data_IF_585728548458
#
_entry.id   IF_585728548458
#
_cell.length_a   1.000
_cell.length_b   1.000
_cell.length_c   1.000
_cell.angle_alpha   90.00
_cell.angle_beta   90.00
_cell.angle_gamma   90.00
#
_symmetry.space_group_name_H-M   'P 1'
#
loop_
_entity.id
_entity.type
_entity.pdbx_description
1 polymer ?
#
# COMPACT_ATOMS: atom_id res chain seq x y z
N UNK A 1 33.45 71.06 10.99
CA UNK A 1 33.51 69.58 10.07
C UNK A 1 34.50 68.28 11.24
N UNK A 2 34.00 67.44 11.99
CA UNK A 2 32.91 66.45 11.43
C UNK A 2 32.91 65.47 12.61
N UNK A 3 31.70 65.09 13.06
CA UNK A 3 31.58 64.27 14.03
C UNK A 3 30.55 63.31 13.29
N UNK A 4 31.62 61.94 13.11
CA UNK A 4 30.98 60.43 12.63
C UNK A 4 30.08 59.59 13.75
N UNK A 5 29.20 59.50 13.34
CA UNK A 5 28.44 58.69 14.51
C UNK A 5 28.47 57.35 13.94
N UNK A 6 29.12 56.17 14.75
CA UNK A 6 29.49 54.94 15.12
C UNK A 6 28.23 54.45 14.47
N UNK A 7 28.31 52.73 13.82
CA UNK A 7 26.88 52.37 13.51
C UNK A 7 26.43 51.10 14.40
N UNK A 8 25.15 51.68 15.06
CA UNK A 8 24.13 50.66 15.92
C UNK A 8 24.53 49.28 15.66
N UNK A 9 25.06 49.17 14.44
CA UNK A 9 24.66 47.52 14.37
C UNK A 9 25.84 46.26 15.21
N UNK A 10 26.55 46.50 16.16
CA UNK A 10 26.99 45.56 17.08
C UNK A 10 26.03 45.08 18.12
N UNK A 11 25.27 46.42 18.79
CA UNK A 11 24.85 46.34 19.93
C UNK A 11 23.30 45.60 19.90
N UNK A 12 22.92 45.29 19.10
CA UNK A 12 21.66 44.69 18.44
C UNK A 12 21.79 42.82 18.93
N UNK A 13 23.47 42.28 18.69
CA UNK A 13 23.59 41.08 19.15
C UNK A 13 23.86 40.43 20.39
N UNK A 14 24.16 41.08 21.89
CA UNK A 14 23.91 40.34 22.32
C UNK A 14 22.60 40.92 23.67
N UNK A 15 21.78 41.54 22.94
CA UNK A 15 20.68 41.29 23.82
C UNK A 15 19.37 40.64 23.51
N UNK A 16 19.89 40.01 22.38
CA UNK A 16 19.35 38.74 21.96
C UNK A 16 19.90 36.73 22.59
N UNK A 17 20.83 37.16 23.29
CA UNK A 17 21.36 36.10 23.88
C UNK A 17 21.17 36.02 25.56
N UNK A 18 20.48 37.14 25.79
CA UNK A 18 20.15 37.48 27.82
C UNK A 18 18.71 37.36 27.96
N UNK A 19 17.72 36.99 27.29
CA UNK A 19 16.53 36.53 26.93
C UNK A 19 16.69 34.92 26.48
N UNK A 20 16.42 34.00 28.18
CA UNK A 20 16.38 32.41 27.58
C UNK A 20 15.42 31.85 26.50
N UNK A 21 15.94 31.69 25.35
CA UNK A 21 15.26 30.69 24.14
C UNK A 21 14.60 29.88 24.91
N UNK A 22 13.43 29.81 24.47
CA UNK A 22 12.94 28.07 25.39
C UNK A 22 13.89 27.22 25.21
N UNK A 23 13.69 26.53 26.47
CA UNK A 23 14.63 25.47 26.60
C UNK A 23 14.54 24.35 25.67
N UNK A 24 15.11 23.26 25.12
CA UNK A 24 15.17 22.53 24.36
C UNK A 24 14.01 21.71 25.57
N UNK A 25 13.11 21.72 25.50
CA UNK A 25 11.86 20.52 26.19
C UNK A 25 10.97 21.81 27.37
N UNK A 26 11.52 22.37 27.07
CA UNK A 26 9.97 23.27 28.18
C UNK A 26 8.80 22.99 27.32
N UNK A 27 7.52 22.96 28.38
CA UNK A 27 6.10 23.36 27.84
C UNK A 27 5.81 24.51 26.83
N UNK A 28 6.96 25.57 26.72
CA UNK A 28 6.64 26.51 25.25
C UNK A 28 7.48 26.13 24.55
N UNK A 29 8.55 25.60 24.52
CA UNK A 29 9.60 24.84 23.15
C UNK A 29 8.36 23.19 22.55
N UNK A 30 7.56 22.66 23.73
CA UNK A 30 6.58 21.52 22.75
C UNK A 30 5.82 22.42 22.26
N UNK A 31 4.85 23.37 23.03
CA UNK A 31 3.73 24.44 22.14
C UNK A 31 4.16 24.69 21.24
N UNK A 32 5.33 25.10 21.06
CA UNK A 32 5.88 25.77 19.59
C UNK A 32 5.90 24.78 18.76
N UNK A 33 6.42 23.51 18.89
CA UNK A 33 7.26 22.62 18.40
C UNK A 33 5.34 21.78 17.61
N UNK A 34 4.47 21.73 18.78
CA UNK A 34 3.17 20.89 18.25
C UNK A 34 2.58 21.72 16.96
N UNK A 35 2.69 23.15 17.02
CA UNK A 35 1.76 24.25 16.17
C UNK A 35 2.67 24.43 14.97
N UNK A 36 3.79 24.21 14.73
CA UNK A 36 4.88 24.22 13.62
C UNK A 36 4.37 22.74 13.18
N UNK A 37 4.07 21.36 13.66
CA UNK A 37 3.72 20.17 13.07
C UNK A 37 2.23 20.48 12.74
N UNK A 38 1.32 21.11 13.28
CA UNK A 38 0.06 21.21 12.81
C UNK A 38 0.21 21.77 11.41
N UNK A 39 0.47 23.13 11.38
CA UNK A 39 1.05 24.01 10.38
C UNK A 39 1.05 23.08 8.97
N UNK A 40 2.60 22.41 9.70
CA UNK A 40 3.12 21.56 8.08
C UNK A 40 2.35 20.69 8.08
N UNK A 41 1.23 20.02 8.58
CA UNK A 41 0.16 19.14 7.85
C UNK A 41 -0.60 19.68 7.72
N UNK A 42 -1.56 20.62 8.03
CA UNK A 42 -2.46 21.74 7.32
C UNK A 42 -2.17 21.73 5.10
N UNK A 43 -0.70 22.52 5.53
CA UNK A 43 0.05 22.75 4.02
C UNK A 43 -0.10 21.93 3.11
N UNK A 44 0.76 20.37 3.84
CA UNK A 44 0.44 19.51 3.12
C UNK A 44 -1.02 19.08 2.57
N UNK A 45 -1.88 19.23 4.11
CA UNK A 45 -3.15 18.71 3.65
C UNK A 45 -3.86 19.49 2.09
N UNK A 46 -3.36 20.87 2.27
CA UNK A 46 -4.14 21.88 0.95
C UNK A 46 -3.22 21.47 -0.11
N UNK A 47 -2.03 21.36 -0.45
CA UNK A 47 -1.37 20.75 -1.60
C UNK A 47 -1.58 19.20 -2.03
N UNK A 48 -1.70 18.71 -1.31
CA UNK A 48 -1.85 17.23 -1.90
C UNK A 48 -3.79 17.02 -2.13
N UNK A 49 -4.48 17.49 -0.83
CA UNK A 49 -6.18 17.61 -1.23
C UNK A 49 -6.65 18.19 -2.33
N UNK A 50 -5.80 19.64 -2.73
CA UNK A 50 -5.70 20.34 -3.91
C UNK A 50 -5.78 19.15 -5.17
N UNK A 51 -4.42 18.87 -5.14
CA UNK A 51 -4.06 17.76 -5.87
C UNK A 51 -5.36 17.02 -6.55
N UNK A 52 -5.82 16.07 -5.03
CA UNK A 52 -6.69 15.09 -4.72
C UNK A 52 -8.18 15.68 -5.86
N UNK A 53 -8.42 16.68 -5.75
CA UNK A 53 -9.59 17.23 -5.84
C UNK A 53 -9.41 17.61 -7.69
N UNK A 54 -8.67 18.29 -7.77
CA UNK A 54 -7.89 19.03 -9.33
C UNK A 54 -8.10 17.80 -9.89
N UNK A 55 -6.64 17.06 -9.78
CA UNK A 55 -5.83 15.79 -10.69
C UNK A 55 -6.48 14.72 -10.18
N UNK A 56 -6.81 14.23 -9.58
CA UNK A 56 -7.15 12.81 -8.94
C UNK A 56 -6.15 12.26 -9.35
N UNK A 57 -6.32 11.88 -10.93
CA UNK A 57 -5.32 11.12 -11.17
C UNK A 57 -3.75 10.99 -11.47
N UNK A 58 -3.31 12.36 -11.01
CA UNK A 58 -1.94 12.32 -11.04
C UNK A 58 -1.47 12.09 -9.51
N UNK A 59 -2.18 11.68 -8.01
CA UNK A 59 -1.63 11.67 -6.99
C UNK A 59 -0.54 10.57 -6.76
N UNK A 60 0.70 10.45 -6.54
CA UNK A 60 1.47 10.09 -6.64
C UNK A 60 1.45 9.22 -4.70
N UNK A 61 1.92 7.72 -4.61
CA UNK A 61 3.00 7.35 -3.52
C UNK A 61 3.52 8.79 -2.91
N UNK A 62 4.46 9.62 -3.83
CA UNK A 62 4.76 9.98 -2.35
C UNK A 62 4.76 10.99 -2.03
N UNK A 63 3.31 11.73 -2.24
CA UNK A 63 2.32 12.49 -2.43
C UNK A 63 1.54 12.27 -0.57
N UNK A 64 1.39 10.75 -0.92
CA UNK A 64 0.54 10.41 -0.39
C UNK A 64 1.10 10.11 1.46
N UNK A 65 2.91 9.45 1.14
CA UNK A 65 3.41 9.85 1.90
C UNK A 65 3.98 10.81 2.79
N UNK A 66 4.18 11.69 2.04
CA UNK A 66 4.51 13.18 2.56
C UNK A 66 2.90 13.36 3.77
N UNK A 67 1.72 13.58 3.12
CA UNK A 67 1.06 13.94 3.91
C UNK A 67 0.87 12.89 4.98
N UNK A 68 1.20 11.58 4.96
CA UNK A 68 0.94 10.55 6.48
C UNK A 68 1.93 10.96 7.02
N UNK A 69 3.09 11.08 6.69
CA UNK A 69 3.99 11.76 7.93
C UNK A 69 4.01 13.27 8.64
N UNK A 70 3.30 13.68 7.67
CA UNK A 70 3.16 14.72 8.34
C UNK A 70 1.84 15.11 9.45
N UNK A 71 0.98 14.16 9.41
CA UNK A 71 -0.23 13.62 9.84
C UNK A 71 0.01 13.26 11.41
N UNK A 72 0.85 12.13 11.08
CA UNK A 72 1.51 11.16 12.67
C UNK A 72 2.07 12.11 13.16
N UNK A 73 3.32 13.14 12.73
CA UNK A 73 3.92 14.05 13.40
C UNK A 73 2.99 15.28 14.31
N UNK A 74 1.68 15.09 13.40
CA UNK A 74 0.89 16.52 13.94
C UNK A 74 -0.53 16.04 14.90
N UNK A 75 -0.53 14.45 15.12
CA UNK A 75 -1.47 13.95 15.84
C UNK A 75 -0.49 13.09 16.73
N UNK A 76 0.92 12.84 16.88
CA UNK A 76 1.28 12.43 18.14
C UNK A 76 1.22 10.64 17.64
N UNK A 77 0.81 10.32 16.51
CA UNK A 77 0.60 8.76 16.68
C UNK A 77 1.09 8.28 15.33
N UNK A 78 1.99 7.22 15.66
CA UNK A 78 2.78 6.34 14.51
C UNK A 78 2.11 6.34 13.31
N UNK A 79 0.48 5.71 13.53
CA UNK A 79 -0.47 5.95 11.95
C UNK A 79 -1.83 6.64 12.45
N UNK A 80 -1.77 7.41 11.35
CA UNK A 80 -3.09 8.58 11.11
C UNK A 80 -4.24 7.44 10.95
N UNK A 81 -5.22 8.12 11.31
CA UNK A 81 -6.72 6.93 11.14
C UNK A 81 -7.06 6.72 9.60
N UNK A 82 -7.67 5.55 9.42
CA UNK A 82 -7.88 5.10 8.11
C UNK A 82 -8.81 5.86 7.60
N UNK A 83 -9.64 6.86 8.15
CA UNK A 83 -10.96 7.57 7.48
C UNK A 83 -9.80 9.23 7.52
N UNK A 84 -8.80 9.39 7.34
CA UNK A 84 -8.04 10.45 7.14
C UNK A 84 -7.74 10.49 5.72
N UNK A 85 -7.30 12.31 5.48
CA UNK A 85 -6.74 12.67 4.31
C UNK A 85 -5.68 11.88 4.07
N UNK A 86 -5.00 11.44 4.23
CA UNK A 86 -3.29 10.86 3.93
C UNK A 86 -3.86 9.35 3.44
N UNK A 87 -4.89 8.72 4.29
CA UNK A 87 -5.68 7.44 4.21
C UNK A 87 -5.94 7.64 2.33
N UNK A 88 -7.12 8.32 2.38
CA UNK A 88 -7.53 8.87 0.94
C UNK A 88 -6.60 8.97 -0.25
N UNK A 89 -5.16 9.57 0.66
CA UNK A 89 -4.42 9.84 -0.87
C UNK A 89 -3.76 8.68 -0.90
N UNK A 90 -3.38 7.83 -0.25
CA UNK A 90 -2.93 6.58 -0.02
C UNK A 90 -3.54 5.51 -1.22
N UNK A 91 -5.32 5.46 -0.92
CA UNK A 91 -5.84 4.92 -2.20
C UNK A 91 -5.93 5.42 -3.49
N UNK A 92 -5.79 6.52 -3.54
CA UNK A 92 -6.19 7.31 -4.86
C UNK A 92 -4.25 7.05 -5.29
N UNK A 93 -3.23 7.38 -4.51
CA UNK A 93 -1.97 6.99 -5.52
C UNK A 93 -1.65 5.30 -5.60
N UNK A 94 -2.13 4.53 -4.94
CA UNK A 94 -2.35 3.30 -5.05
C UNK A 94 -3.08 2.84 -6.94
N UNK A 95 -4.21 3.63 -7.01
CA UNK A 95 -5.33 2.96 -7.81
C UNK A 95 -4.44 3.93 -9.04
N UNK A 96 -3.68 5.25 -9.13
CA UNK A 96 -3.17 5.40 -10.11
C UNK A 96 -2.06 5.02 -10.90
N UNK A 97 -0.85 4.53 -9.65
CA UNK A 97 0.27 4.09 -10.10
C UNK A 97 0.07 1.95 -10.85
N UNK A 98 -1.01 1.91 -10.70
CA UNK A 98 -1.45 0.49 -10.82
C UNK A 98 -1.18 -0.64 -10.17
N UNK A 99 -0.57 0.61 -8.82
CA UNK A 99 0.39 -0.69 -7.77
C UNK A 99 -1.22 -0.95 -7.31
N UNK A 100 -2.14 -2.00 -7.89
CA UNK A 100 -2.77 -2.88 -6.86
C UNK A 100 -1.77 -3.41 -5.81
N UNK A 101 -1.31 -2.69 -5.28
CA UNK A 101 -0.43 -2.76 -3.57
C UNK A 101 -1.91 -3.17 -3.01
N UNK A 102 -2.95 -4.08 -2.99
CA UNK A 102 -4.01 -4.81 -2.30
C UNK A 102 -3.47 -4.17 -0.83
N UNK A 103 -4.92 -3.98 -0.17
CA UNK A 103 -4.48 -3.73 1.48
C UNK A 103 -3.69 -4.32 2.06
N UNK A 104 -2.90 -3.75 2.25
CA UNK A 104 -1.33 -4.36 3.20
C UNK A 104 -2.25 -5.73 3.83
N UNK A 105 -1.94 -6.87 3.89
CA UNK A 105 -1.71 -8.12 4.65
C UNK A 105 -2.50 -7.60 5.78
N UNK A 106 -2.17 -6.61 6.79
CA UNK A 106 -2.98 -6.90 7.86
C UNK A 106 -4.42 -5.97 7.91
N UNK A 107 -4.97 -5.19 6.74
CA UNK A 107 -6.68 -4.88 7.13
C UNK A 107 -7.52 -6.07 6.67
N UNK A 108 -7.34 -7.27 6.20
CA UNK A 108 -7.94 -8.06 5.69
C UNK A 108 -8.34 -8.69 6.68
N UNK A 109 -9.47 -9.31 6.98
CA UNK A 109 -9.86 -10.48 8.31
C UNK A 109 -9.60 -12.08 7.73
N UNK A 110 -8.50 -12.16 8.85
CA UNK A 110 -7.90 -13.22 8.46
C UNK A 110 -8.59 -14.67 7.62
N UNK A 111 -10.01 -14.70 7.77
CA UNK A 111 -11.21 -15.90 6.88
C UNK A 111 -11.03 -15.04 5.42
N UNK A 112 -11.04 -13.56 5.19
CA UNK A 112 -10.84 -13.45 3.61
C UNK A 112 -9.29 -12.96 3.07
N UNK A 113 -8.64 -13.04 4.08
CA UNK A 113 -7.49 -13.71 3.20
C UNK A 113 -6.78 -14.55 3.16
N UNK A 114 -7.09 -15.83 3.71
CA UNK A 114 -7.69 -16.79 3.36
C UNK A 114 -7.99 -17.88 2.47
N UNK A 115 -8.85 -16.69 1.99
CA UNK A 115 -9.94 -17.41 0.84
C UNK A 115 -9.28 -16.41 -0.33
N UNK A 116 -8.73 -15.57 -0.03
CA UNK A 116 -7.83 -15.35 -1.40
C UNK A 116 -7.13 -15.39 -1.63
N UNK A 117 -5.76 -16.05 -0.82
CA UNK A 117 -4.75 -16.77 -0.89
C UNK A 117 -4.93 -18.21 -1.76
N UNK A 118 -6.20 -18.73 -1.04
CA UNK A 118 -6.40 -19.88 -1.70
C UNK A 118 -7.06 -19.93 -3.45
N UNK A 119 -7.71 -19.01 -3.91
CA UNK A 119 -8.23 -18.78 -5.22
C UNK A 119 -6.98 -18.60 -6.20
N UNK A 120 -5.72 -17.57 -5.29
CA UNK A 120 -4.78 -16.87 -6.35
C UNK A 120 -3.75 -18.44 -6.55
N UNK A 121 -3.66 -19.51 -5.53
CA UNK A 121 -3.10 -20.76 -5.66
C UNK A 121 -3.62 -21.62 -6.53
N UNK A 122 -5.10 -21.31 -6.46
CA UNK A 122 -5.72 -22.17 -8.02
C UNK A 122 -5.23 -21.65 -8.97
N UNK A 123 -5.40 -20.28 -9.12
CA UNK A 123 -5.07 -19.30 -10.41
C UNK A 123 -3.89 -20.08 -10.76
N UNK A 124 -2.65 -19.38 -9.90
CA UNK A 124 -0.99 -20.11 -10.25
C UNK A 124 -1.25 -21.73 -10.84
N UNK A 125 -1.49 -22.64 -9.98
CA UNK A 125 -2.06 -24.21 -10.62
C UNK A 125 -2.34 -24.01 -11.76
N UNK A 126 -3.35 -23.03 -12.13
CA UNK A 126 -3.89 -23.24 -13.53
C UNK A 126 -3.28 -22.99 -14.52
N UNK A 127 -2.83 -21.76 -14.41
CA UNK A 127 -1.62 -20.78 -15.27
C UNK A 127 -0.93 -21.45 -15.97
N UNK A 128 0.11 -22.83 -14.49
CA UNK A 128 0.90 -23.50 -15.05
C UNK A 128 0.75 -24.73 -16.20
N UNK A 129 -0.83 -25.58 -16.27
CA UNK A 129 -1.21 -26.65 -16.44
C UNK A 129 -2.32 -25.70 -17.48
N UNK A 130 -2.91 -25.64 -17.65
CA UNK A 130 -3.56 -24.83 -18.49
C UNK A 130 -3.24 -24.99 -20.24
N UNK A 131 -1.74 -23.99 -20.11
CA UNK A 131 -1.00 -23.93 -21.89
C UNK A 131 -0.70 -25.64 -22.19
N UNK A 132 -0.25 -26.47 -20.91
CA UNK A 132 -0.21 -28.08 -21.30
C UNK A 132 -1.45 -28.40 -22.18
N UNK A 133 -2.57 -27.96 -20.98
CA UNK A 133 -3.59 -28.62 -21.83
C UNK A 133 -4.18 -28.32 -22.79
N UNK A 134 -3.72 -27.02 -23.35
CA UNK A 134 -4.34 -26.19 -24.66
C UNK A 134 -3.34 -27.12 -26.04
N UNK A 135 -1.95 -26.78 -25.73
CA UNK A 135 -0.86 -26.84 -26.58
C UNK A 135 -0.51 -28.77 -26.49
N UNK A 136 -0.69 -29.20 -25.71
CA UNK A 136 0.28 -30.55 -25.55
C UNK A 136 -1.02 -31.43 -24.59
N UNK A 137 -2.43 -31.72 -24.54
CA UNK A 137 -2.77 -32.88 -23.61
C UNK A 137 -2.50 -34.16 -23.26
N UNK A 138 -2.28 -34.93 -23.93
CA UNK A 138 -1.06 -36.23 -24.18
C UNK A 138 -0.23 -36.00 -22.85
N UNK A 139 0.48 -35.14 -22.41
CA UNK A 139 1.74 -34.44 -21.64
C UNK A 139 1.27 -34.31 -19.97
N UNK A 140 -0.18 -33.96 -20.21
CA UNK A 140 -1.01 -33.56 -18.84
C UNK A 140 -1.06 -35.05 -18.01
N UNK A 141 -0.38 -34.77 -16.53
CA UNK A 141 -0.15 -35.78 -15.79
C UNK A 141 -1.14 -35.92 -14.62
N UNK A 142 -1.39 -36.65 -14.28
CA UNK A 142 -2.09 -37.30 -12.85
C UNK A 142 -2.00 -36.10 -11.46
N UNK A 143 -0.47 -36.35 -11.44
CA UNK A 143 -0.20 -34.85 -10.15
C UNK A 143 -0.91 -33.85 -10.58
N UNK A 144 -0.85 -33.29 -11.70
CA UNK A 144 -0.77 -31.93 -12.29
C UNK A 144 -2.73 -31.62 -12.08
N UNK A 145 -3.55 -32.28 -12.40
CA UNK A 145 -4.85 -33.07 -12.72
C UNK A 145 -5.13 -32.91 -10.88
N UNK A 146 -4.78 -33.83 -10.26
CA UNK A 146 -4.96 -33.47 -8.78
C UNK A 146 -4.57 -32.46 -7.95
N UNK A 147 -3.37 -31.79 -8.51
CA UNK A 147 -3.19 -30.75 -7.77
C UNK A 147 -4.31 -29.41 -8.35
N UNK A 148 -4.83 -29.37 -8.82
CA UNK A 148 -5.59 -28.39 -9.78
C UNK A 148 -7.33 -28.87 -9.02
N UNK A 149 -7.42 -30.11 -8.99
CA UNK A 149 -8.91 -30.44 -7.88
C UNK A 149 -8.37 -30.01 -6.58
N UNK A 150 -7.39 -30.64 -5.96
CA UNK A 150 -7.35 -30.17 -4.63
C UNK A 150 -7.41 -28.50 -4.51
N UNK A 151 -6.45 -27.76 -5.41
CA UNK A 151 -6.67 -26.32 -5.35
C UNK A 151 -8.15 -25.82 -4.98
N UNK A 152 -8.81 -26.47 -6.35
CA UNK A 152 -10.59 -26.03 -6.48
C UNK A 152 -11.22 -26.47 -5.51
N UNK A 153 -10.83 -27.29 -4.29
CA UNK A 153 -11.55 -27.63 -3.67
C UNK A 153 -11.62 -26.95 -2.25
N UNK A 154 -10.11 -26.54 -1.69
CA UNK A 154 -9.50 -25.48 -1.33
C UNK A 154 -10.42 -24.23 -1.47
N UNK A 155 -10.43 -23.70 -2.75
CA UNK A 155 -11.02 -22.50 -2.60
C UNK A 155 -12.70 -22.40 -3.20
N UNK A 156 -13.21 -23.66 -3.18
CA UNK A 156 -14.38 -23.20 -3.51
C UNK A 156 -15.78 -24.58 -2.94
N UNK A 157 -14.53 -25.44 -2.36
CA UNK A 157 -15.28 -26.14 -1.76
C UNK A 157 -16.08 -27.08 -2.52
N UNK A 158 -16.29 -27.42 -3.85
CA UNK A 158 -16.28 -28.56 -5.08
C UNK A 158 -15.78 -27.76 -6.27
N UNK A 159 -15.81 -29.11 -7.00
CA UNK A 159 -15.24 -29.57 -8.14
C UNK A 159 -16.23 -28.33 -9.38
N UNK A 160 -16.08 -27.85 -10.08
CA UNK A 160 -16.74 -27.03 -10.95
C UNK A 160 -17.10 -28.68 -12.25
N UNK A 161 -17.69 -28.33 -12.73
CA UNK A 161 -18.40 -29.63 -13.49
C UNK A 161 -18.14 -28.79 -15.02
N UNK A 162 -17.06 -29.55 -16.10
CA UNK A 162 -16.37 -28.60 -17.21
C UNK A 162 -15.20 -27.85 -16.78
N UNK A 163 -15.08 -27.40 -15.14
CA UNK A 163 -13.78 -26.53 -14.85
C UNK A 163 -12.43 -27.23 -14.90
N UNK A 164 -11.51 -26.19 -14.92
CA UNK A 164 -9.82 -26.90 -15.71
C UNK A 164 -9.31 -28.21 -14.59
N UNK A 165 -9.50 -28.28 -13.52
CA UNK A 165 -9.87 -29.60 -12.67
C UNK A 165 -10.22 -30.52 -13.35
N UNK A 166 -11.80 -30.30 -13.60
CA UNK A 166 -12.49 -31.48 -14.29
C UNK A 166 -11.86 -32.12 -16.16
N UNK A 167 -11.70 -30.93 -16.34
CA UNK A 167 -10.73 -31.26 -17.87
C UNK A 167 -9.31 -31.61 -17.77
N UNK A 168 -8.65 -31.76 -17.00
CA UNK A 168 -7.21 -32.08 -16.54
C UNK A 168 -7.67 -33.42 -16.33
N UNK A 169 -8.53 -34.19 -15.36
CA UNK A 169 -9.05 -35.39 -15.06
C UNK A 169 -9.49 -35.85 -15.90
N UNK A 170 -10.25 -35.46 -16.77
CA UNK A 170 -10.58 -36.04 -17.97
C UNK A 170 -9.51 -36.58 -19.07
N UNK A 171 -8.67 -35.61 -19.18
CA UNK A 171 -7.67 -35.84 -20.48
C UNK A 171 -6.66 -36.68 -19.89
N UNK A 172 -6.50 -36.95 -18.57
CA UNK A 172 -5.69 -37.67 -17.98
C UNK A 172 -6.30 -39.02 -17.99
N UNK A 173 -7.49 -39.21 -17.91
CA UNK A 173 -8.25 -40.60 -18.09
C UNK A 173 -8.48 -41.30 -19.44
N UNK A 174 -8.11 -40.14 -20.78
CA UNK A 174 -7.99 -40.23 -22.00
C UNK A 174 -6.47 -41.10 -21.83
N UNK A 175 -5.72 -40.20 -21.69
CA UNK A 175 -4.30 -40.54 -21.78
C UNK A 175 -4.02 -42.00 -21.24
N UNK A 176 -4.66 -42.23 -20.35
CA UNK A 176 -4.13 -43.67 -19.59
C UNK A 176 -4.97 -45.31 -20.67
N UNK A 177 -6.03 -44.63 -20.54
CA UNK A 177 -6.57 -44.97 -21.80
C UNK A 177 -5.85 -45.81 -22.61
N UNK A 178 -5.41 -44.36 -23.86
CA UNK A 178 -4.23 -44.77 -24.85
C UNK A 178 -3.39 -45.25 -24.53
N UNK A 179 -2.86 -45.76 -23.48
CA UNK A 179 -1.38 -45.45 -23.00
C UNK A 179 -1.57 -47.42 -23.22
N UNK A 180 -2.55 -47.74 -22.64
CA UNK A 180 -2.99 -49.58 -22.13
C UNK A 180 -3.63 -49.88 -23.84
N UNK A 181 -3.93 -49.29 -24.99
CA UNK A 181 -4.29 -49.78 -25.98
C UNK A 181 -2.91 -50.35 -27.23
#
# INVERSE_FOLDING_TARGET
MAAQPTPASQVISETAKAEGGPDKGSTSAQMQSQVGKTRNFEQAAQEVGGKMQAEPGNVTSEDAAYLKSREARAMGQGQPPSDSISADAQRLAAVNEGDAKMPSKGQMDPATQSAADRVENLESAAEQVAPKMANDPEHVTKDEADLLHSREQRAFGATSKGGIASQAQSMVAENEKKATT
#
